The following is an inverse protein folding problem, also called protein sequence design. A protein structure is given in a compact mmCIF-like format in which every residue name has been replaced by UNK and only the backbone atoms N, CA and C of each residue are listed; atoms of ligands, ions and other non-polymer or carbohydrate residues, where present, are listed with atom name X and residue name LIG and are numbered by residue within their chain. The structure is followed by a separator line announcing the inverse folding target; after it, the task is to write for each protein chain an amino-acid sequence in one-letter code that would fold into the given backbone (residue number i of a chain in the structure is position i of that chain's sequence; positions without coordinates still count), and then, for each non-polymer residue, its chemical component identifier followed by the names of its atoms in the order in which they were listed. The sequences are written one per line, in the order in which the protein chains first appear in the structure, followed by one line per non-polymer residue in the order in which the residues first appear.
data_IF_817379853859
#
_entry.id   IF_817379853859
#
_cell.length_a   1.000
_cell.length_b   1.000
_cell.length_c   1.000
_cell.angle_alpha   90.00
_cell.angle_beta   90.00
_cell.angle_gamma   90.00
#
_symmetry.space_group_name_H-M   'P 1'
#
loop_
_entity.id
_entity.type
_entity.pdbx_description
1 polymer ?
#
# COMPACT_ATOMS: atom_id res chain seq x y z
N UNK A 1 -4.69 -23.48 -26.79
CA UNK A 1 -4.68 -23.10 -25.37
C UNK A 1 -4.05 -21.93 -24.99
N UNK A 2 -5.10 -20.82 -25.14
CA UNK A 2 -3.68 -19.32 -24.83
C UNK A 2 -4.04 -19.43 -23.32
N UNK A 3 -2.85 -19.51 -22.28
CA UNK A 3 -2.78 -19.35 -21.24
C UNK A 3 -2.82 -17.90 -20.77
N UNK A 4 -4.02 -17.62 -20.19
CA UNK A 4 -4.52 -16.53 -19.88
C UNK A 4 -3.02 -15.90 -19.04
N UNK A 5 -2.26 -14.91 -19.20
CA UNK A 5 -1.59 -14.10 -18.27
C UNK A 5 -2.83 -13.91 -17.21
N UNK A 6 -2.02 -14.22 -15.88
CA UNK A 6 -3.02 -13.35 -14.58
C UNK A 6 -2.49 -12.10 -15.05
N UNK A 7 -3.71 -11.15 -14.62
CA UNK A 7 -3.14 -9.82 -14.62
C UNK A 7 -2.38 -9.35 -13.72
N UNK A 8 -1.68 -8.73 -14.80
CA UNK A 8 -0.40 -7.59 -13.83
C UNK A 8 -1.60 -7.41 -12.16
N UNK A 9 -1.08 -7.38 -11.29
CA UNK A 9 -1.86 -6.90 -9.60
C UNK A 9 -0.11 -5.96 -9.57
N UNK A 10 -0.55 -4.42 -9.15
CA UNK A 10 0.06 -3.63 -8.45
C UNK A 10 -0.60 -2.97 -7.94
N UNK A 11 0.21 -2.44 -6.80
CA UNK A 11 0.08 -1.85 -5.20
C UNK A 11 0.13 -0.12 -5.47
N UNK A 12 -0.77 0.79 -5.04
CA UNK A 12 -0.39 1.79 -4.61
C UNK A 12 -0.83 2.32 -2.99
N UNK A 13 0.18 3.16 -2.56
CA UNK A 13 0.08 3.90 -1.62
C UNK A 13 -0.84 5.09 -1.29
N UNK A 14 -1.74 5.58 -0.71
CA UNK A 14 -2.97 6.54 -0.43
C UNK A 14 -2.43 7.04 0.70
N UNK A 15 -2.17 8.52 0.92
CA UNK A 15 -2.10 9.16 2.24
C UNK A 15 -3.99 9.76 1.78
N UNK A 16 -4.77 9.34 3.09
CA UNK A 16 -5.99 9.31 2.66
C UNK A 16 -6.48 10.07 4.42
N UNK A 17 -7.86 10.31 4.46
CA UNK A 17 -8.29 10.90 5.76
C UNK A 17 -8.49 9.79 6.42
N UNK A 18 -9.25 9.73 7.64
CA UNK A 18 -9.65 8.56 8.67
C UNK A 18 -10.50 7.86 7.90
N UNK A 19 -11.62 8.09 6.87
CA UNK A 19 -12.40 7.51 6.80
C UNK A 19 -12.14 6.68 5.41
N UNK A 20 -10.89 7.29 5.30
CA UNK A 20 -10.39 6.31 3.73
C UNK A 20 -11.25 6.61 2.69
N UNK A 21 -11.97 8.03 2.44
CA UNK A 21 -12.75 8.48 1.52
C UNK A 21 -12.14 8.53 0.49
N UNK A 22 -12.24 8.05 -0.97
CA UNK A 22 -11.96 8.13 -2.29
C UNK A 22 -11.83 9.50 -3.01
N UNK A 23 -12.22 10.74 -2.09
CA UNK A 23 -11.59 11.68 -2.65
C UNK A 23 -10.91 12.33 -1.86
N UNK A 24 -10.37 11.75 -0.61
CA UNK A 24 -8.89 12.19 0.00
C UNK A 24 -7.90 11.59 -0.74
N UNK A 25 -7.95 10.29 -1.47
CA UNK A 25 -7.07 9.56 -1.83
C UNK A 25 -6.70 10.35 -3.64
N UNK A 26 -5.69 11.51 -2.97
CA UNK A 26 -5.72 11.84 -4.16
C UNK A 26 -3.97 11.38 -5.26
N UNK A 27 -4.53 10.98 -6.62
CA UNK A 27 -3.68 10.14 -7.15
C UNK A 27 -2.11 11.24 -7.72
N UNK A 28 -2.69 12.51 -7.67
CA UNK A 28 -1.53 13.41 -8.13
C UNK A 28 -0.19 13.59 -7.30
N UNK A 29 -0.49 13.02 -5.89
CA UNK A 29 0.20 13.09 -4.76
C UNK A 29 1.16 11.74 -4.34
N UNK A 30 -0.12 10.69 -4.95
CA UNK A 30 0.40 8.74 -4.61
C UNK A 30 -0.30 8.64 -5.84
N UNK A 31 1.38 8.72 -6.58
CA UNK A 31 1.57 8.33 -8.21
C UNK A 31 2.14 6.41 -8.19
N UNK A 32 3.19 6.88 -7.00
CA UNK A 32 4.17 5.50 -6.81
C UNK A 32 3.38 4.03 -7.07
N UNK A 33 3.31 3.41 -8.06
CA UNK A 33 3.27 2.10 -8.43
C UNK A 33 4.26 0.87 -8.00
N UNK A 34 3.48 0.00 -7.07
CA UNK A 34 4.60 -1.13 -6.51
C UNK A 34 4.48 -2.20 -7.54
N UNK A 35 5.05 -2.81 -8.09
CA UNK A 35 4.68 -4.06 -8.43
C UNK A 35 4.42 -5.04 -7.57
N UNK A 36 3.59 -6.71 -8.02
CA UNK A 36 4.33 -7.53 -6.74
C UNK A 36 5.19 -8.34 -6.83
N UNK A 37 6.31 -7.82 -6.94
CA UNK A 37 8.07 -8.39 -6.59
C UNK A 37 8.46 -7.45 -5.53
N UNK A 38 9.13 -9.14 -5.06
CA UNK A 38 10.28 -8.36 -3.59
C UNK A 38 10.55 -7.16 -3.25
N UNK A 39 11.50 -6.51 -4.58
CA UNK A 39 12.02 -5.58 -4.54
C UNK A 39 11.23 -4.37 -4.34
N UNK A 40 9.80 -4.31 -5.31
CA UNK A 40 8.82 -3.44 -5.21
C UNK A 40 8.01 -3.24 -3.85
N UNK A 41 7.90 -4.70 -3.02
CA UNK A 41 7.28 -4.74 -1.70
C UNK A 41 8.32 -3.51 -0.76
N UNK A 42 9.60 -4.12 -0.95
CA UNK A 42 10.66 -3.02 -0.08
C UNK A 42 10.43 -1.75 -0.07
N UNK A 43 10.04 -1.27 -1.50
CA UNK A 43 9.75 0.22 -1.47
C UNK A 43 8.75 0.38 -1.37
N UNK A 44 7.70 0.00 -1.64
CA UNK A 44 6.11 -0.10 -0.53
C UNK A 44 6.69 0.42 0.83
N UNK A 45 7.26 -0.03 1.68
CA UNK A 45 7.48 -0.61 2.96
C UNK A 45 8.27 0.58 3.36
N UNK A 46 9.30 1.18 2.62
CA UNK A 46 9.93 2.39 3.31
C UNK A 46 9.29 3.64 2.60
N UNK A 47 8.20 3.64 1.47
CA UNK A 47 7.48 4.45 1.41
C UNK A 47 6.48 4.90 2.90
N UNK A 48 6.01 3.68 3.05
CA UNK A 48 5.24 3.78 4.36
C UNK A 48 5.57 4.04 5.24
N UNK A 49 6.75 3.93 5.63
CA UNK A 49 7.62 4.27 6.60
C UNK A 49 8.43 5.94 6.40
N UNK A 50 8.72 6.39 5.59
CA UNK A 50 8.49 7.86 5.47
C UNK A 50 7.68 8.30 5.72
N UNK A 51 6.31 7.93 5.32
CA UNK A 51 5.23 8.82 5.42
C UNK A 51 5.04 8.72 7.28
N UNK A 52 5.37 7.76 7.69
CA UNK A 52 4.89 7.29 9.21
C UNK A 52 5.98 8.44 9.78
N UNK A 53 7.55 8.58 9.69
CA UNK A 53 8.25 9.37 9.95
C UNK A 53 7.76 10.68 10.03
N UNK A 54 7.35 10.94 9.06
CA UNK A 54 7.00 12.51 7.86
C UNK A 54 5.42 13.11 9.55
N UNK A 55 5.11 11.88 10.19
CA UNK A 55 3.48 11.93 10.90
C UNK A 55 2.32 12.04 10.05
N UNK A 56 2.55 11.75 8.97
CA UNK A 56 1.45 12.11 7.67
C UNK A 56 0.85 10.80 8.01
N UNK A 57 1.06 9.80 8.37
CA UNK A 57 -0.12 9.01 8.91
C UNK A 57 0.13 8.05 10.21
N UNK A 58 -0.25 7.49 10.78
CA UNK A 58 -0.33 7.27 12.41
C UNK A 58 -0.64 5.34 12.38
N UNK A 59 0.22 4.20 12.86
CA UNK A 59 0.57 3.46 13.20
C UNK A 59 0.70 2.71 14.20
N UNK A 60 0.11 2.35 14.79
CA UNK A 60 0.32 1.83 16.43
C UNK A 60 1.30 1.00 16.29
N UNK A 61 2.03 1.10 17.36
CA UNK A 61 3.52 0.51 17.40
C UNK A 61 3.37 -1.33 17.87
N UNK A 62 2.39 -1.42 18.63
CA UNK A 62 1.87 -2.86 17.98
C UNK A 62 1.49 -3.64 16.96
N UNK A 63 1.10 -2.65 16.06
CA UNK A 63 0.76 -2.81 14.47
C UNK A 63 2.00 -2.69 13.78
N UNK A 64 2.97 -2.00 13.83
CA UNK A 64 4.21 -1.81 13.12
C UNK A 64 4.53 -3.42 12.33
N UNK A 65 4.72 -4.34 13.74
CA UNK A 65 5.35 -5.72 12.89
C UNK A 65 4.39 -6.10 11.53
N UNK A 66 2.97 -6.12 11.85
CA UNK A 66 1.89 -6.80 11.38
C UNK A 66 1.79 -5.66 10.14
N UNK A 67 1.92 -4.86 9.80
CA UNK A 67 2.08 -3.52 8.60
C UNK A 67 3.20 -4.47 7.45
N UNK A 68 4.20 -4.69 8.35
CA UNK A 68 5.48 -4.92 8.00
C UNK A 68 5.18 -6.00 7.27
N UNK A 69 4.55 -7.39 8.09
CA UNK A 69 4.29 -8.59 7.73
C UNK A 69 3.52 -8.67 6.45
N UNK A 70 2.25 -8.23 6.59
CA UNK A 70 1.43 -7.64 5.52
C UNK A 70 1.44 -7.21 4.46
N UNK A 71 3.03 -6.13 4.45
CA UNK A 71 3.52 -5.61 3.17
C UNK A 71 4.70 -6.68 2.44
N UNK A 72 5.13 -7.52 2.99
CA UNK A 72 5.88 -8.86 2.87
C UNK A 72 4.81 -10.18 2.16
N UNK A 73 3.76 -10.12 2.69
CA UNK A 73 3.56 -11.36 2.46
C UNK A 73 2.06 -11.09 1.25
N UNK A 74 0.93 -12.11 0.66
CA UNK A 74 0.83 -12.74 -0.13
C UNK A 74 -0.29 -11.25 -0.48
N UNK A 75 -0.77 -10.40 0.24
CA UNK A 75 -1.55 -9.16 -0.02
C UNK A 75 -0.63 -8.33 0.86
N UNK A 76 -0.56 -7.58 0.02
CA UNK A 76 0.46 -5.47 0.76
C UNK A 76 -1.10 -4.77 1.34
N UNK A 77 -2.26 -5.00 0.48
CA UNK A 77 -3.72 -4.62 1.14
C UNK A 77 -3.87 -4.71 2.77
N UNK A 78 -3.54 -5.97 3.55
CA UNK A 78 -4.29 -5.93 4.51
C UNK A 78 -3.25 -5.26 5.01
N UNK A 79 -2.19 -4.85 5.12
CA UNK A 79 -1.32 -3.38 6.00
C UNK A 79 -2.68 -2.31 6.18
N UNK A 80 -3.59 -2.25 5.03
CA UNK A 80 -4.23 -0.93 5.51
C UNK A 80 -5.49 -0.55 6.70
N UNK A 81 -5.48 -2.26 7.39
CA UNK A 81 -6.04 -2.11 8.29
C UNK A 81 -5.34 -2.15 9.58
N UNK A 82 -4.43 -1.46 9.61
CA UNK A 82 -3.38 -0.74 10.69
C UNK A 82 -2.63 0.76 10.43
N UNK A 83 -3.30 0.80 9.24
CA UNK A 83 -2.67 2.32 8.91
C UNK A 83 -3.96 3.23 9.01
N UNK A 84 -3.92 4.56 9.86
CA UNK A 84 -4.37 5.86 9.86
C UNK A 84 -4.10 6.87 9.57
N UNK A 85 -4.94 7.44 8.14
CA UNK A 85 -4.82 8.05 7.31
C UNK A 85 -4.00 7.62 6.11
N UNK A 86 -3.60 6.51 5.93
CA UNK A 86 -3.29 5.56 4.59
C UNK A 86 -3.85 4.28 3.99
N UNK A 87 -3.82 4.15 3.30
CA UNK A 87 -4.10 2.67 2.33
C UNK A 87 -3.22 2.19 1.42
N UNK A 88 -3.16 1.93 1.05
CA UNK A 88 -2.63 0.19 0.41
C UNK A 88 -3.84 -0.35 -0.49
N UNK A 89 -4.07 0.02 -2.00
CA UNK A 89 -5.29 -0.28 -2.84
C UNK A 89 -4.46 -1.05 -3.98
N UNK A 90 -5.27 -2.35 -4.74
CA UNK A 90 -4.48 -3.21 -5.63
C UNK A 90 -5.42 -3.13 -7.02
N UNK A 91 -4.26 -2.14 -7.97
CA UNK A 91 -4.90 -1.64 -9.45
C UNK A 91 -4.90 -3.41 -10.33
N UNK A 92 -5.39 -3.82 -10.97
CA UNK A 92 -5.42 -4.84 -12.46
C UNK A 92 -4.80 -3.86 -13.25
N UNK A 93 -3.52 -3.91 -13.91
CA UNK A 93 -3.08 -3.87 -15.17
C UNK A 93 -3.64 -4.92 -16.02
N UNK A 94 -4.68 -4.45 -17.01
CA UNK A 94 -5.06 -5.21 -18.40
C UNK A 94 -4.50 -4.94 -19.44
#
# INVERSE_FOLDING_TARGET
MATKKAPKKVYVFFNCDETKSRASMNIFYNNEVFKDTIASKKKLWEKISKELEAGRIQIDKDNLPKVQEAVFGDNPCDASQYLRYGQVEALLCH
#
